data_IF_848484603023
#
_entry.id   IF_848484603023
#
_cell.length_a   1.000
_cell.length_b   1.000
_cell.length_c   1.000
_cell.angle_alpha   90.00
_cell.angle_beta   90.00
_cell.angle_gamma   90.00
#
_symmetry.space_group_name_H-M   'P 1'
#
loop_
_entity.id
_entity.type
_entity.pdbx_description
1 polymer ?
#
# COMPACT_ATOMS: atom_id res chain seq x y z
N UNK A 1 -9.02 -2.54 10.46
CA UNK A 1 -8.29 -2.30 10.01
C UNK A 1 -7.17 -3.55 9.58
N UNK A 2 -7.77 -4.86 10.88
CA UNK A 2 -7.17 -6.68 11.07
C UNK A 2 -6.80 -6.98 9.83
N UNK A 3 -7.94 -6.83 8.66
CA UNK A 3 -8.28 -8.05 7.84
C UNK A 3 -7.33 -8.05 6.82
N UNK A 4 -6.91 -6.71 6.03
CA UNK A 4 -5.65 -6.20 4.67
C UNK A 4 -4.80 -7.01 5.51
N UNK A 5 -4.24 -7.11 6.37
CA UNK A 5 -3.09 -7.80 7.05
C UNK A 5 -3.26 -9.37 6.86
N UNK A 6 -4.39 -9.65 7.66
CA UNK A 6 -4.31 -11.11 7.64
C UNK A 6 -4.36 -11.71 6.44
N UNK A 7 -5.24 -10.68 4.79
CA UNK A 7 -5.25 -11.20 3.56
C UNK A 7 -3.71 -11.45 3.09
N UNK A 8 -3.51 -10.33 3.22
CA UNK A 8 -1.65 -10.06 2.93
C UNK A 8 -0.66 -11.39 3.34
N UNK A 9 -1.06 -11.62 4.63
CA UNK A 9 -0.26 -12.91 5.69
C UNK A 9 -0.41 -14.39 4.39
N UNK A 10 -2.04 -14.35 4.83
CA UNK A 10 -2.97 -15.51 3.77
C UNK A 10 -2.02 -15.60 2.68
N UNK A 11 -1.96 -14.90 1.40
CA UNK A 11 -1.45 -14.49 0.47
C UNK A 11 0.56 -15.06 0.31
N UNK A 12 1.04 -14.58 1.43
CA UNK A 12 2.14 -14.66 1.23
C UNK A 12 2.69 -16.04 1.32
N UNK A 13 1.93 -16.38 2.32
CA UNK A 13 2.73 -18.20 2.84
C UNK A 13 2.32 -19.00 1.57
N UNK A 14 1.96 -18.69 0.72
CA UNK A 14 1.67 -19.47 -0.85
C UNK A 14 3.18 -19.25 -1.35
N UNK A 15 3.74 -18.24 -1.00
CA UNK A 15 5.59 -18.45 -1.80
C UNK A 15 6.42 -18.67 -0.60
N UNK A 16 7.44 -18.93 -1.10
CA UNK A 16 8.44 -19.38 -0.50
C UNK A 16 9.17 -18.43 0.27
N UNK A 17 9.73 -18.79 1.50
CA UNK A 17 10.50 -17.77 2.66
C UNK A 17 10.89 -16.83 2.11
N UNK A 18 10.93 -15.28 2.28
CA UNK A 18 12.22 -14.66 1.64
C UNK A 18 11.82 -14.10 0.07
N UNK A 19 10.58 -14.57 -0.61
CA UNK A 19 10.31 -14.30 -1.80
C UNK A 19 10.06 -12.41 -1.66
N UNK A 20 9.11 -12.06 -0.64
CA UNK A 20 8.25 -10.83 -0.94
C UNK A 20 9.46 -10.43 0.96
N UNK A 21 9.91 -8.77 0.69
CA UNK A 21 10.46 -8.00 2.07
C UNK A 21 9.07 -7.68 2.28
N UNK A 22 7.97 -7.02 2.18
CA UNK A 22 6.62 -6.09 2.14
C UNK A 22 6.00 -6.33 1.27
N UNK A 23 4.56 -5.67 1.96
CA UNK A 23 2.96 -5.66 0.99
C UNK A 23 2.57 -4.40 1.39
N UNK A 24 1.74 -4.08 0.48
CA UNK A 24 0.58 -2.92 0.68
C UNK A 24 -0.38 -3.55 0.09
N UNK A 25 -1.76 -2.93 0.87
CA UNK A 25 -2.89 -3.08 0.87
C UNK A 25 -3.87 -1.93 0.73
N UNK A 26 -5.16 -1.48 0.44
CA UNK A 26 -6.22 -0.96 0.65
C UNK A 26 -7.49 -1.81 0.64
N UNK A 27 -8.79 -1.03 1.24
CA UNK A 27 -10.20 -1.56 1.51
C UNK A 27 -10.94 -0.93 0.31
N UNK A 28 -12.33 -1.25 0.21
CA UNK A 28 -12.84 -0.93 -1.08
C UNK A 28 -13.72 0.51 -0.37
N UNK A 29 -13.56 0.82 0.91
CA UNK A 29 -13.74 2.17 1.26
C UNK A 29 -12.82 3.57 0.54
N UNK A 30 -11.52 3.10 0.74
CA UNK A 30 -10.69 3.62 0.04
C UNK A 30 -10.39 3.92 -1.63
N UNK A 31 -11.25 3.02 -2.18
CA UNK A 31 -11.78 2.87 -3.61
C UNK A 31 -13.41 3.77 -3.71
N UNK A 32 -13.95 3.72 -2.66
CA UNK A 32 -15.15 4.72 -2.77
C UNK A 32 -14.49 6.07 -2.50
N UNK A 33 -13.23 6.28 -1.97
CA UNK A 33 -13.12 7.87 -1.90
C UNK A 33 -12.51 8.14 -3.18
N UNK A 34 -11.71 7.64 -3.55
CA UNK A 34 -11.48 7.38 -5.35
C UNK A 34 -12.65 8.06 -6.01
N UNK A 35 -13.82 7.35 -6.13
CA UNK A 35 -14.80 7.56 -7.29
C UNK A 35 -15.26 8.91 -7.04
N UNK A 36 -15.30 9.37 -5.33
CA UNK A 36 -15.49 10.57 -4.61
C UNK A 36 -14.81 11.71 -5.08
N UNK A 37 -13.49 11.68 -6.04
CA UNK A 37 -12.74 12.46 -6.58
C UNK A 37 -11.21 12.75 -5.92
N UNK A 38 -11.47 12.19 -4.32
CA UNK A 38 -10.64 11.75 -3.35
C UNK A 38 -9.28 11.32 -3.73
N UNK A 39 -8.72 10.58 -2.59
CA UNK A 39 -6.98 9.72 -3.02
C UNK A 39 -7.37 8.73 -2.27
N UNK A 40 -6.64 7.23 -2.67
CA UNK A 40 -6.16 6.34 -2.75
C UNK A 40 -5.28 6.40 -1.12
N UNK A 41 -6.00 5.63 -0.40
CA UNK A 41 -5.03 5.26 0.56
C UNK A 41 -4.36 3.92 0.56
N UNK A 42 -3.17 3.70 1.04
CA UNK A 42 -2.19 2.59 0.99
C UNK A 42 -1.82 2.16 2.56
N UNK A 43 -2.09 1.18 3.02
CA UNK A 43 -1.81 0.60 4.02
C UNK A 43 -0.50 -0.28 4.01
N UNK A 44 0.77 -0.70 4.32
CA UNK A 44 1.77 -1.28 4.52
C UNK A 44 2.66 -1.73 5.57
N UNK A 45 3.14 -2.84 5.03
CA UNK A 45 3.94 -3.55 6.50
C UNK A 45 5.27 -4.31 5.73
N UNK A 46 6.36 -4.55 6.78
CA UNK A 46 7.16 -5.70 6.42
C UNK A 46 6.55 -7.06 6.83
N UNK A 47 7.23 -8.20 6.12
CA UNK A 47 6.51 -9.16 6.49
C UNK A 47 7.21 -9.92 8.36
N UNK A 48 8.37 -9.74 8.21
CA UNK A 48 8.66 -10.36 9.49
C UNK A 48 9.55 -9.12 10.30
N UNK A 49 9.32 -7.62 9.66
CA UNK A 49 10.46 -6.98 10.97
C UNK A 49 9.64 -5.60 11.00
N UNK A 50 10.18 -4.58 11.98
CA UNK A 50 9.34 -3.91 12.55
C UNK A 50 9.80 -2.51 11.97
N UNK A 51 10.30 -1.38 12.84
CA UNK A 51 11.19 -0.41 12.31
C UNK A 51 12.42 -0.53 12.50
N UNK A 52 13.56 0.25 11.63
CA UNK A 52 13.00 0.61 10.13
C UNK A 52 12.47 0.09 9.16
N UNK A 53 12.28 -1.28 9.22
CA UNK A 53 12.20 -2.28 7.51
C UNK A 53 11.24 -1.74 7.20
N UNK A 54 10.14 -1.75 8.40
CA UNK A 54 8.83 -0.56 8.05
C UNK A 54 9.01 0.13 6.81
N UNK A 55 9.42 1.10 7.72
CA UNK A 55 9.82 2.54 6.80
C UNK A 55 10.15 2.41 5.42
N UNK A 56 11.16 1.70 5.03
CA UNK A 56 11.96 0.93 3.80
C UNK A 56 11.11 0.75 2.75
N UNK A 57 10.05 0.03 3.44
CA UNK A 57 8.78 -0.19 2.74
C UNK A 57 8.07 0.98 2.21
N UNK A 58 7.95 1.66 3.12
CA UNK A 58 7.21 2.92 2.74
C UNK A 58 7.88 3.62 1.85
N UNK A 59 9.50 3.59 2.03
CA UNK A 59 10.06 4.52 0.87
C UNK A 59 10.52 3.67 -0.22
N UNK A 60 9.92 2.50 -0.73
CA UNK A 60 10.38 1.66 -2.08
C UNK A 60 8.90 2.50 -2.61
N UNK A 61 7.53 2.16 -2.19
CA UNK A 61 6.60 2.23 -2.27
C UNK A 61 6.02 3.74 -2.83
N UNK A 62 6.84 4.97 -2.05
CA UNK A 62 6.34 6.23 -2.79
C UNK A 62 7.84 6.46 -3.87
N UNK A 63 8.67 5.28 -3.74
CA UNK A 63 9.43 6.18 -4.91
C UNK A 63 8.99 5.87 -6.04
N UNK A 64 8.34 4.68 -6.31
CA UNK A 64 7.87 3.74 -7.48
C UNK A 64 6.59 4.32 -7.50
N UNK A 65 5.68 4.65 -7.05
CA UNK A 65 4.27 5.43 -7.11
C UNK A 65 4.71 7.05 -7.46
N UNK A 66 6.23 7.17 -7.33
CA UNK A 66 6.51 9.12 -7.59
C UNK A 66 7.07 8.54 -9.18
N UNK A 67 7.88 7.46 -9.27
CA UNK A 67 8.35 7.35 -10.93
C UNK A 67 7.40 7.16 -11.87
N UNK A 68 6.29 6.58 -10.87
CA UNK A 68 4.94 6.34 -12.28
C UNK A 68 3.45 7.34 -12.73
N UNK A 69 4.46 8.80 -11.63
CA UNK A 69 3.75 9.92 -12.21
C UNK A 69 2.51 10.39 -11.13
N UNK A 70 2.57 9.47 -9.86
CA UNK A 70 1.43 9.66 -9.13
C UNK A 70 1.65 10.54 -7.97
N UNK A 71 0.95 11.46 -7.35
CA UNK A 71 1.64 12.43 -6.36
C UNK A 71 1.11 11.73 -5.00
N UNK A 72 2.39 11.44 -4.00
CA UNK A 72 2.62 10.57 -2.65
C UNK A 72 2.45 11.51 -1.46
N UNK A 73 1.58 11.38 -0.59
CA UNK A 73 1.80 12.29 0.23
C UNK A 73 2.32 11.16 1.60
N UNK A 74 2.84 11.21 2.17
CA UNK A 74 3.71 10.59 3.08
C UNK A 74 4.64 11.13 4.13
N UNK A 75 4.47 11.25 5.30
CA UNK A 75 5.23 11.96 6.38
C UNK A 75 6.92 10.99 6.83
N UNK A 76 6.60 9.83 6.42
CA UNK A 76 7.84 8.65 6.69
C UNK A 76 7.41 7.92 7.95
N UNK A 77 6.45 8.49 8.37
CA UNK A 77 6.08 7.41 9.58
C UNK A 77 5.59 6.11 9.45
N UNK A 78 5.34 4.89 10.03
CA UNK A 78 4.31 3.66 10.22
C UNK A 78 2.94 3.94 10.74
N UNK A 79 2.87 5.31 11.79
CA UNK A 79 1.48 5.65 11.70
C UNK A 79 0.89 6.24 10.87
N UNK A 80 1.42 6.18 9.63
CA UNK A 80 0.55 7.27 8.35
C UNK A 80 0.32 6.13 7.12
N UNK A 81 -0.61 5.70 6.79
CA UNK A 81 -0.68 5.03 5.39
C UNK A 81 -0.32 6.10 4.79
N UNK A 82 -0.02 5.43 3.16
CA UNK A 82 0.11 6.29 2.25
C UNK A 82 -0.68 6.85 1.31
N UNK A 83 -1.06 8.18 1.39
CA UNK A 83 -2.01 9.01 0.19
C UNK A 83 -1.02 8.73 -1.35
N UNK A 84 -2.01 8.16 -2.05
CA UNK A 84 -1.81 8.81 -3.44
C UNK A 84 -2.88 9.33 -4.04
N UNK A 85 -2.53 10.51 -4.60
CA UNK A 85 -3.61 11.47 -5.09
C UNK A 85 -3.32 11.43 -6.49
N UNK A 86 -4.58 11.83 -7.30
CA UNK A 86 -4.25 12.04 -8.96
C UNK A 86 -4.03 10.89 -9.42
N UNK A 87 -5.73 9.94 -9.15
CA UNK A 87 -5.67 8.32 -9.19
C UNK A 87 -6.94 8.77 -10.38
N UNK A 88 -6.58 8.22 -11.96
CA UNK A 88 -7.71 8.22 -12.59
C UNK A 88 -8.03 6.47 -12.34
N UNK A 89 -9.19 6.00 -11.41
CA UNK A 89 -9.39 4.82 -11.95
C UNK A 89 -10.27 4.24 -12.77
N UNK A 90 -10.09 3.56 -13.38
CA UNK A 90 -10.42 3.11 -14.71
C UNK A 90 -11.06 1.48 -14.34
N UNK A 91 -12.84 1.15 -14.34
CA UNK A 91 -12.82 -0.18 -13.97
C UNK A 91 -12.66 -0.82 -15.31
N UNK A 92 -12.02 -1.44 -15.66
CA UNK A 92 -11.34 -2.64 -16.77
C UNK A 92 -12.23 -3.59 -16.65
N UNK A 93 -13.19 -3.94 -16.02
CA UNK A 93 -13.91 -5.07 -16.13
C UNK A 93 -14.00 -6.08 -17.43
N UNK A 94 -14.17 -7.09 -17.51
CA UNK A 94 -14.38 -7.90 -18.51
C UNK A 94 -15.47 -7.62 -19.34
#
# INVERSE_FOLDING_TARGET
>A
MSDGHYDANEAIQNYPKGTFQGYCFYHGQDLERILQGGSLMLAYDHINGDVPEKIDIGNKLKSELEKSGFKVIWNGTTEQRIEVSNIKWQNRGI
#
